data_IF_243568745197
#
_entry.id   IF_243568745197
#
_cell.length_a   1.000
_cell.length_b   1.000
_cell.length_c   1.000
_cell.angle_alpha   90.00
_cell.angle_beta   90.00
_cell.angle_gamma   90.00
#
_symmetry.space_group_name_H-M   'P 1'
#
loop_
_entity.id
_entity.type
_entity.pdbx_description
1 polymer ?
#
# COMPACT_ATOMS: atom_id res chain seq x y z
N UNK A 1 32.12 34.83 -28.33
CA UNK A 1 31.15 34.57 -28.86
C UNK A 1 30.61 33.81 -29.44
N UNK A 2 30.39 32.70 -29.58
CA UNK A 2 30.12 30.90 -30.66
C UNK A 2 29.36 30.53 -30.37
N UNK A 3 27.87 30.38 -31.26
CA UNK A 3 26.61 30.01 -31.38
C UNK A 3 26.75 28.82 -31.77
N UNK A 4 26.56 27.55 -30.78
CA UNK A 4 26.14 26.48 -31.04
C UNK A 4 25.20 26.04 -32.32
N UNK A 5 25.48 24.92 -32.56
CA UNK A 5 24.32 24.60 -33.54
C UNK A 5 23.58 23.62 -32.95
N UNK A 6 22.09 23.97 -33.11
CA UNK A 6 20.98 23.44 -32.91
C UNK A 6 20.88 22.42 -33.83
N UNK A 7 20.97 21.06 -34.46
CA UNK A 7 20.17 20.39 -34.95
C UNK A 7 18.53 19.95 -34.59
N UNK A 8 17.54 20.79 -34.98
CA UNK A 8 16.19 20.52 -35.04
C UNK A 8 16.35 19.61 -36.62
N UNK A 9 15.87 18.17 -36.06
CA UNK A 9 15.14 17.28 -37.44
C UNK A 9 13.45 16.44 -36.71
N UNK A 10 12.24 17.43 -37.71
CA UNK A 10 11.60 16.88 -38.40
C UNK A 10 11.01 15.78 -37.50
N UNK A 11 9.45 16.25 -37.63
CA UNK A 11 7.92 15.75 -37.50
C UNK A 11 7.95 14.74 -38.33
N UNK A 12 7.40 13.71 -38.77
CA UNK A 12 6.88 12.68 -39.34
C UNK A 12 5.01 11.97 -38.87
N UNK A 13 4.29 13.31 -38.93
CA UNK A 13 2.60 12.62 -38.59
C UNK A 13 2.67 11.33 -39.77
N UNK A 14 2.17 10.42 -39.35
CA UNK A 14 1.15 9.76 -40.09
C UNK A 14 -0.52 9.27 -39.67
N UNK A 15 -1.22 9.86 -40.59
CA UNK A 15 -2.40 9.65 -40.76
C UNK A 15 -2.83 8.14 -41.87
N UNK A 16 -3.77 7.44 -41.00
CA UNK A 16 -4.30 6.56 -41.81
C UNK A 16 -6.04 6.10 -41.30
N UNK A 17 -6.77 6.58 -41.82
CA UNK A 17 -7.66 6.77 -41.67
C UNK A 17 -8.66 5.01 -41.97
N UNK A 18 -9.34 4.59 -40.54
CA UNK A 18 -10.83 4.29 -41.31
C UNK A 18 -10.57 2.50 -41.68
N UNK A 19 -11.32 1.88 -40.74
CA UNK A 19 -12.53 1.10 -40.97
C UNK A 19 -13.21 0.55 -39.56
N UNK A 20 -14.22 0.85 -39.25
CA UNK A 20 -15.24 0.02 -38.53
C UNK A 20 -15.98 -0.95 -38.76
N UNK A 21 -15.39 -1.99 -37.98
CA UNK A 21 -16.40 -2.93 -38.00
C UNK A 21 -17.05 -3.40 -36.87
N UNK A 22 -18.61 -3.48 -36.35
CA UNK A 22 -19.08 -4.10 -35.37
C UNK A 22 -19.46 -5.02 -35.58
N UNK A 23 -19.48 -6.24 -34.98
CA UNK A 23 -19.54 -7.49 -34.13
C UNK A 23 -19.13 -7.50 -32.66
N UNK A 24 -20.00 -8.17 -32.12
CA UNK A 24 -21.14 -7.84 -31.71
C UNK A 24 -21.45 -8.85 -30.36
N UNK A 25 -22.05 -8.14 -29.21
CA UNK A 25 -22.34 -8.85 -27.68
C UNK A 25 -22.40 -9.90 -27.60
N UNK A 26 -22.14 -10.74 -27.09
CA UNK A 26 -21.94 -12.30 -26.76
C UNK A 26 -22.06 -12.12 -24.71
N UNK A 27 -23.08 -12.30 -23.79
CA UNK A 27 -23.46 -12.45 -23.05
C UNK A 27 -22.59 -13.61 -22.62
N UNK A 28 -21.43 -14.07 -21.61
CA UNK A 28 -21.15 -15.21 -20.71
C UNK A 28 -21.84 -15.13 -19.73
N UNK A 29 -23.25 -15.90 -19.22
CA UNK A 29 -23.64 -16.29 -17.99
C UNK A 29 -23.00 -16.47 -17.03
N UNK A 30 -22.98 -16.09 -15.73
CA UNK A 30 -22.37 -16.98 -14.70
C UNK A 30 -22.59 -18.63 -14.22
N UNK A 31 -21.71 -19.37 -14.26
CA UNK A 31 -22.03 -20.23 -14.11
C UNK A 31 -21.99 -20.23 -12.18
N UNK A 32 -23.40 -20.63 -12.26
CA UNK A 32 -23.50 -21.32 -10.48
C UNK A 32 -22.89 -22.57 -10.56
N UNK A 33 -22.88 -22.85 -9.05
CA UNK A 33 -22.79 -23.91 -7.83
C UNK A 33 -22.33 -25.10 -8.42
N UNK A 34 -20.94 -25.79 -8.44
CA UNK A 34 -21.33 -27.40 -8.04
C UNK A 34 -20.36 -27.57 -6.30
N UNK A 35 -21.37 -27.68 -5.53
CA UNK A 35 -20.92 -28.37 -4.28
C UNK A 35 -20.24 -29.10 -4.62
N UNK A 36 -19.44 -29.61 -3.69
CA UNK A 36 -18.36 -30.83 -3.66
C UNK A 36 -18.26 -31.16 -2.53
N UNK A 37 -19.51 -32.75 -1.89
CA UNK A 37 -19.93 -33.39 -0.92
C UNK A 37 -18.29 -33.58 -0.09
N UNK A 38 -18.45 -33.28 1.49
CA UNK A 38 -17.63 -33.81 2.65
C UNK A 38 -17.37 -35.40 2.44
N UNK A 39 -16.28 -35.53 2.56
CA UNK A 39 -16.19 -37.36 3.12
C UNK A 39 -15.60 -37.36 3.94
N UNK A 40 -16.41 -38.35 5.37
CA UNK A 40 -16.07 -38.82 6.60
C UNK A 40 -14.46 -39.28 6.64
N UNK A 41 -13.96 -38.32 7.72
CA UNK A 41 -12.29 -38.91 7.91
C UNK A 41 -12.98 -39.17 9.34
N UNK A 42 -12.98 -40.54 9.62
CA UNK A 42 -13.24 -41.44 10.81
C UNK A 42 -11.16 -41.33 11.38
N UNK A 43 -11.04 -40.74 12.86
CA UNK A 43 -9.69 -40.68 12.98
C UNK A 43 -9.53 -40.41 14.42
N UNK A 44 -8.65 -40.65 15.57
CA UNK A 44 -9.28 -40.67 17.18
C UNK A 44 -8.95 -39.34 17.51
N UNK A 45 -9.86 -39.32 18.41
CA UNK A 45 -9.96 -38.27 19.56
C UNK A 45 -8.43 -38.75 20.45
N UNK A 46 -7.71 -37.30 20.53
CA UNK A 46 -6.59 -37.15 21.41
C UNK A 46 -6.80 -35.50 22.36
N UNK A 47 -6.91 -35.66 23.70
CA UNK A 47 -7.02 -35.01 24.36
C UNK A 47 -6.44 -33.16 24.06
N UNK A 48 -6.79 -32.48 24.51
CA UNK A 48 -6.35 -31.39 24.23
C UNK A 48 -5.23 -30.81 25.60
N UNK A 49 -3.96 -31.01 25.00
CA UNK A 49 -2.90 -30.39 25.61
C UNK A 49 -2.71 -29.10 25.79
N UNK A 50 -2.69 -28.60 26.93
CA UNK A 50 -2.28 -27.17 27.52
C UNK A 50 -1.13 -26.78 26.20
N UNK A 51 -1.33 -25.67 25.50
CA UNK A 51 -0.15 -24.78 25.07
C UNK A 51 -0.83 -23.10 25.12
N UNK A 52 -0.57 -23.08 26.36
CA UNK A 52 -1.08 -21.72 26.97
C UNK A 52 0.53 -20.66 27.07
N UNK A 53 0.50 -19.81 25.94
CA UNK A 53 1.39 -19.06 26.00
C UNK A 53 1.51 -18.08 27.09
N UNK A 54 2.80 -17.79 27.76
CA UNK A 54 2.90 -17.40 29.21
C UNK A 54 1.86 -15.96 29.58
N UNK A 55 1.76 -15.04 29.73
CA UNK A 55 0.72 -13.90 30.06
C UNK A 55 2.27 -13.09 30.15
N UNK A 56 1.73 -12.12 29.14
CA UNK A 56 2.46 -10.88 29.37
C UNK A 56 2.76 -10.38 30.73
N UNK A 57 4.07 -9.51 31.39
CA UNK A 57 3.89 -9.06 32.72
C UNK A 57 2.89 -8.19 33.27
N UNK A 58 2.22 -7.66 34.16
CA UNK A 58 1.64 -6.97 34.80
C UNK A 58 1.85 -5.71 34.66
N UNK A 59 1.00 -4.29 33.91
CA UNK A 59 1.60 -3.40 34.57
C UNK A 59 1.62 -2.96 35.36
N UNK A 60 2.72 -1.74 35.88
CA UNK A 60 2.18 -1.40 37.55
C UNK A 60 1.61 -1.00 37.74
N UNK A 61 0.79 -1.51 39.08
CA UNK A 61 -0.57 -0.46 39.83
C UNK A 61 -0.34 0.46 39.87
N UNK A 62 -0.36 1.85 39.45
CA UNK A 62 -0.86 2.97 40.08
C UNK A 62 -1.79 2.82 41.62
N UNK A 63 -1.38 2.88 43.18
CA UNK A 63 -2.14 3.04 43.69
C UNK A 63 -3.35 4.27 44.07
N UNK A 64 -4.32 4.09 44.17
CA UNK A 64 -5.11 5.24 44.69
C UNK A 64 -5.30 5.60 45.90
N UNK A 65 -4.38 7.07 46.00
CA UNK A 65 -4.88 7.89 47.61
C UNK A 65 -6.13 8.59 47.44
N UNK A 66 -6.22 8.21 48.63
CA UNK A 66 -8.18 8.33 49.32
C UNK A 66 -8.69 9.59 48.97
N UNK A 67 -9.77 9.51 48.60
CA UNK A 67 -11.17 10.13 49.47
C UNK A 67 -11.20 11.38 49.27
N UNK A 68 -12.05 12.31 48.85
CA UNK A 68 -12.54 13.82 49.41
C UNK A 68 -14.46 13.39 48.93
N UNK A 69 -14.85 13.75 50.31
CA UNK A 69 -16.28 13.83 50.28
C UNK A 69 -17.05 14.34 49.59
N UNK A 70 -18.23 14.00 49.09
CA UNK A 70 -18.92 15.07 47.95
C UNK A 70 -19.73 15.96 48.37
N UNK A 71 -19.29 16.94 48.03
CA UNK A 71 -20.50 18.17 47.98
C UNK A 71 -21.14 18.90 47.44
N UNK A 72 -22.51 19.75 46.84
CA UNK A 72 -23.49 19.34 45.94
C UNK A 72 -23.34 20.63 45.15
N UNK A 73 -24.35 19.95 43.85
CA UNK A 73 -23.78 20.38 42.34
C UNK A 73 -23.87 21.81 42.27
N UNK A 74 -23.46 22.94 41.25
CA UNK A 74 -23.79 23.75 40.45
C UNK A 74 -23.72 22.99 38.95
N UNK A 75 -25.51 23.23 38.32
CA UNK A 75 -25.91 22.76 36.97
C UNK A 75 -24.87 22.74 36.24
N UNK A 76 -24.38 21.80 35.54
CA UNK A 76 -23.35 21.74 34.52
C UNK A 76 -23.63 22.63 33.17
N UNK A 77 -22.82 23.43 32.73
CA UNK A 77 -23.01 24.44 32.10
C UNK A 77 -22.53 23.91 30.35
N UNK A 78 -23.33 23.44 29.40
CA UNK A 78 -21.89 22.44 28.19
C UNK A 78 -21.14 22.84 28.01
N UNK A 79 -19.99 22.19 28.32
CA UNK A 79 -18.66 22.44 28.05
C UNK A 79 -18.41 22.04 26.27
N UNK A 80 -17.81 23.29 25.82
CA UNK A 80 -18.12 23.39 24.67
C UNK A 80 -16.91 21.87 23.95
N UNK A 81 -17.43 20.92 23.00
CA UNK A 81 -17.00 20.05 22.14
C UNK A 81 -15.18 20.74 21.81
N UNK A 82 -14.31 19.61 22.34
CA UNK A 82 -12.52 19.86 21.84
C UNK A 82 -12.96 19.99 20.22
N UNK A 83 -12.64 20.97 19.47
CA UNK A 83 -12.20 21.17 18.16
C UNK A 83 -11.34 19.69 17.68
N UNK A 84 -11.91 19.49 16.45
CA UNK A 84 -10.88 18.59 15.81
C UNK A 84 -9.75 18.81 15.95
N UNK A 85 -8.44 17.87 16.40
CA UNK A 85 -7.82 18.03 16.56
C UNK A 85 -6.72 17.97 15.18
N UNK A 86 -5.87 19.22 14.90
CA UNK A 86 -5.71 19.33 13.26
C UNK A 86 -4.51 17.93 13.25
N UNK A 87 -5.03 17.55 12.18
CA UNK A 87 -4.05 16.14 11.76
C UNK A 87 -2.50 16.32 12.11
N UNK A 88 -1.60 15.14 12.88
CA UNK A 88 -0.59 15.51 13.41
C UNK A 88 0.19 15.72 11.63
N UNK A 89 0.82 16.78 11.69
CA UNK A 89 2.09 16.59 10.67
C UNK A 89 2.61 15.68 10.09
N UNK A 90 2.09 15.17 9.01
CA UNK A 90 2.66 13.55 8.91
C UNK A 90 4.30 13.77 8.36
N UNK A 91 4.73 12.65 9.38
CA UNK A 91 6.10 12.35 9.22
C UNK A 91 6.52 11.87 8.23
N UNK A 92 7.86 12.78 7.86
CA UNK A 92 8.42 12.12 6.51
C UNK A 92 9.24 11.02 6.95
N UNK A 93 8.73 9.80 6.38
CA UNK A 93 9.50 8.35 6.66
C UNK A 93 10.64 8.46 6.10
N UNK A 94 11.97 8.31 7.24
CA UNK A 94 13.16 8.14 7.17
C UNK A 94 13.31 6.69 6.62
N UNK A 95 14.84 6.94 5.65
CA UNK A 95 15.33 5.77 4.83
C UNK A 95 15.73 4.30 6.50
N UNK A 96 15.80 4.02 6.38
CA UNK A 96 16.04 2.51 7.37
C UNK A 96 17.43 1.57 6.79
N UNK A 97 18.33 1.37 7.36
CA UNK A 97 19.19 1.25 7.07
C UNK A 97 19.24 -0.90 6.48
N UNK A 98 20.40 -0.84 5.36
CA UNK A 98 20.07 -2.49 4.94
C UNK A 98 20.67 -2.96 5.91
N UNK A 99 20.98 -4.58 5.62
CA UNK A 99 21.51 -5.77 6.22
C UNK A 99 22.73 -5.27 6.07
N UNK A 100 23.94 -5.77 6.79
CA UNK A 100 25.24 -6.39 6.35
C UNK A 100 25.72 -6.60 4.86
N UNK A 101 26.47 -6.12 4.36
CA UNK A 101 26.67 -7.00 3.02
C UNK A 101 25.96 -5.89 1.96
N UNK A 102 24.84 -5.92 2.32
CA UNK A 102 24.22 -5.18 1.35
C UNK A 102 24.68 -3.97 0.19
N UNK A 103 23.98 -3.99 -0.67
CA UNK A 103 24.59 -2.68 -1.85
C UNK A 103 24.18 -1.18 -1.42
N UNK A 104 25.51 -0.47 -1.30
CA UNK A 104 24.72 0.99 -0.13
C UNK A 104 24.33 1.97 -1.34
N UNK A 105 24.21 1.36 -3.06
CA UNK A 105 23.86 2.03 -3.94
C UNK A 105 22.37 2.12 -4.04
N UNK A 106 21.86 0.71 -3.79
CA UNK A 106 20.48 0.36 -3.93
C UNK A 106 19.68 1.18 -3.01
N UNK A 107 18.74 1.63 -2.96
CA UNK A 107 17.39 2.20 -1.87
C UNK A 107 15.86 1.86 -2.24
N UNK A 108 15.53 1.01 -1.99
CA UNK A 108 14.29 0.47 -2.48
C UNK A 108 12.92 1.19 -1.64
N UNK A 109 11.80 1.99 -2.04
CA UNK A 109 10.73 2.48 -1.28
C UNK A 109 9.62 1.55 -1.32
N UNK A 110 9.26 1.40 -0.13
CA UNK A 110 7.76 0.01 0.07
C UNK A 110 6.49 0.86 0.57
N UNK A 111 5.36 0.92 -0.44
CA UNK A 111 4.46 1.73 -0.15
C UNK A 111 3.20 0.44 -0.25
N UNK A 112 2.50 0.95 1.12
CA UNK A 112 1.71 -0.38 1.53
C UNK A 112 -0.10 1.00 1.45
N UNK A 113 -1.02 -0.44 1.93
CA UNK A 113 -2.12 0.55 1.84
C UNK A 113 -2.69 0.33 3.81
N UNK A 114 -3.49 1.64 3.78
CA UNK A 114 -3.70 1.64 5.33
C UNK A 114 -5.40 1.97 5.13
N UNK A 115 -6.07 2.07 4.37
CA UNK A 115 -7.45 1.97 4.44
C UNK A 115 -8.42 0.65 4.49
N UNK A 116 -9.47 0.32 5.00
CA UNK A 116 -10.45 -0.25 5.02
C UNK A 116 -10.07 -1.27 6.45
N UNK A 117 -10.80 -2.59 5.82
CA UNK A 117 -10.84 -3.42 7.32
C UNK A 117 -9.04 -4.59 7.30
N UNK A 118 -8.73 -4.47 6.40
CA UNK A 118 -7.42 -5.21 5.75
C UNK A 118 -6.71 -4.08 5.56
N UNK A 119 -6.25 -2.70 5.97
CA UNK A 119 -5.25 -1.74 5.95
C UNK A 119 -4.35 -2.49 7.51
N UNK A 120 -4.42 -2.85 8.34
CA UNK A 120 -3.27 -3.62 8.56
C UNK A 120 -2.34 -4.52 8.44
N UNK A 121 -3.01 -5.06 7.40
CA UNK A 121 -1.82 -6.16 6.84
C UNK A 121 -1.06 -5.42 5.56
N UNK A 122 -1.54 -4.13 5.19
CA UNK A 122 -0.53 -3.73 4.32
C UNK A 122 0.66 -3.17 5.20
N UNK A 123 0.78 -2.45 6.37
CA UNK A 123 1.75 -2.50 7.65
C UNK A 123 2.34 -3.89 7.45
N UNK A 124 1.83 -4.68 7.90
CA UNK A 124 2.48 -6.25 8.32
C UNK A 124 2.92 -7.08 7.17
N UNK A 125 2.84 -6.51 5.75
CA UNK A 125 3.30 -7.16 4.96
C UNK A 125 3.88 -6.11 3.99
N UNK A 126 4.38 -5.32 4.51
CA UNK A 126 5.33 -3.74 4.54
C UNK A 126 6.76 -4.57 5.18
N UNK A 127 6.55 -4.71 6.14
CA UNK A 127 7.84 -5.41 7.40
C UNK A 127 8.20 -6.29 6.73
N UNK A 128 7.06 -7.69 6.39
CA UNK A 128 8.07 -8.63 5.70
C UNK A 128 9.02 -8.19 4.45
N UNK A 129 7.72 -7.60 3.37
CA UNK A 129 9.11 -7.08 2.61
C UNK A 129 10.11 -6.62 2.35
N UNK A 130 10.61 -5.38 3.89
CA UNK A 130 11.24 -4.53 4.32
C UNK A 130 12.54 -5.87 4.51
N UNK A 131 12.24 -6.45 5.59
CA UNK A 131 13.47 -7.53 5.53
C UNK A 131 13.39 -8.46 4.40
N UNK A 132 13.11 -8.93 3.19
CA UNK A 132 13.54 -9.74 1.77
C UNK A 132 14.60 -8.36 1.84
N UNK A 133 13.92 -6.85 1.26
CA UNK A 133 14.82 -6.01 0.35
C UNK A 133 15.98 -5.79 1.34
N UNK A 134 15.92 -5.78 2.54
CA UNK A 134 17.10 -5.23 3.40
C UNK A 134 18.62 -6.17 2.84
N UNK A 135 18.27 -7.03 2.97
CA UNK A 135 19.51 -8.32 1.95
C UNK A 135 19.85 -7.50 1.19
N UNK A 136 19.73 -6.80 0.06
CA UNK A 136 20.15 -6.15 -1.13
C UNK A 136 19.92 -4.33 -1.19
N UNK A 137 19.26 -3.59 0.15
CA UNK A 137 19.32 -2.38 -0.09
C UNK A 137 18.69 -1.76 1.37
N UNK A 138 18.94 -0.71 1.29
CA UNK A 138 18.39 0.75 1.98
C UNK A 138 16.94 0.50 1.84
N UNK A 139 16.12 0.84 2.68
CA UNK A 139 14.42 0.82 2.40
C UNK A 139 13.90 1.94 3.37
N UNK A 140 12.91 2.64 2.58
CA UNK A 140 11.98 3.34 3.41
C UNK A 140 10.57 2.66 2.69
N UNK A 141 9.85 2.42 4.30
CA UNK A 141 8.70 2.26 4.14
C UNK A 141 7.21 3.13 4.48
N UNK A 142 6.08 3.55 3.67
CA UNK A 142 5.15 4.13 4.60
C UNK A 142 3.99 3.91 3.33
N UNK A 143 2.68 4.65 3.89
CA UNK A 143 1.46 4.34 3.48
C UNK A 143 1.13 5.08 2.16
N UNK A 144 0.70 4.32 1.16
CA UNK A 144 0.56 4.70 -0.14
C UNK A 144 0.59 6.04 -0.28
N UNK A 145 -0.46 7.05 0.85
CA UNK A 145 -1.34 7.88 0.49
C UNK A 145 -0.43 8.97 1.20
N UNK A 146 0.98 8.80 1.25
CA UNK A 146 2.15 9.28 1.49
C UNK A 146 2.72 9.92 1.29
N UNK A 147 2.82 9.13 -0.33
CA UNK A 147 3.47 9.50 -1.54
C UNK A 147 3.16 10.49 -2.19
N UNK A 148 4.89 11.49 -2.63
CA UNK A 148 4.80 12.72 -3.33
C UNK A 148 5.01 12.62 -4.52
N UNK A 149 4.58 13.43 -4.95
CA UNK A 149 5.32 13.46 -7.13
C UNK A 149 6.78 13.23 -6.95
N UNK A 150 7.33 12.86 -7.93
CA UNK A 150 8.91 12.71 -8.15
C UNK A 150 9.63 12.14 -6.71
N UNK A 151 9.04 11.57 -5.91
CA UNK A 151 9.57 11.08 -4.72
C UNK A 151 10.16 9.49 -5.13
N UNK A 152 9.70 8.78 -5.96
CA UNK A 152 10.31 7.83 -6.93
C UNK A 152 11.74 8.11 -7.18
N UNK A 153 12.14 9.02 -7.77
CA UNK A 153 13.27 9.31 -8.52
C UNK A 153 14.01 9.26 -7.44
N UNK A 154 13.84 9.28 -6.33
CA UNK A 154 15.14 9.40 -5.02
C UNK A 154 15.86 7.78 -4.33
N UNK A 155 14.62 6.50 -5.09
CA UNK A 155 15.02 5.35 -4.92
C UNK A 155 15.69 4.48 -6.26
N UNK A 156 15.92 3.30 -5.91
CA UNK A 156 16.50 2.27 -6.87
C UNK A 156 15.20 1.35 -8.09
N UNK A 157 14.54 1.61 -7.20
CA UNK A 157 13.21 0.79 -7.32
C UNK A 157 11.81 0.91 -6.08
N UNK A 158 10.72 0.37 -6.51
CA UNK A 158 9.73 0.31 -5.59
C UNK A 158 8.69 -0.67 -5.44
N UNK A 159 8.23 -1.04 -4.40
CA UNK A 159 7.26 -1.68 -4.20
C UNK A 159 6.08 -1.56 -3.47
N UNK A 160 5.08 -1.72 -4.45
CA UNK A 160 3.76 -1.51 -3.85
C UNK A 160 2.83 -2.35 -3.64
N UNK A 161 2.51 -2.63 -2.49
CA UNK A 161 1.78 -3.83 -1.14
C UNK A 161 -0.28 -3.35 -1.33
N UNK A 162 -0.93 -3.63 -2.31
CA UNK A 162 -2.20 -3.36 -2.44
C UNK A 162 -2.71 -4.79 -1.74
N UNK A 163 -2.83 -4.57 -0.48
CA UNK A 163 -3.94 -5.28 0.91
C UNK A 163 -5.32 -4.34 0.92
N UNK A 164 -5.41 -3.52 0.38
CA UNK A 164 -7.47 -3.17 0.33
C UNK A 164 -7.88 -2.62 -0.77
N UNK A 165 -8.46 -3.37 -1.47
CA UNK A 165 -9.37 -3.22 -2.89
C UNK A 165 -10.09 -1.95 -2.65
N UNK A 166 -9.74 -0.98 -3.81
CA UNK A 166 -10.13 0.25 -3.81
C UNK A 166 -9.19 1.58 -3.13
N UNK A 167 -8.12 1.05 -2.79
CA UNK A 167 -7.25 2.14 -1.49
C UNK A 167 -7.41 3.16 -2.63
N UNK A 168 -7.42 4.85 -2.48
CA UNK A 168 -7.00 5.85 -3.39
C UNK A 168 -6.04 6.22 -3.45
N UNK A 169 -4.82 5.33 -4.62
CA UNK A 169 -4.05 5.88 -5.07
C UNK A 169 -3.75 7.01 -5.21
N UNK A 170 -3.03 7.97 -4.81
CA UNK A 170 -2.10 9.17 -5.25
C UNK A 170 -2.16 9.15 -6.53
N UNK A 171 -2.45 10.34 -7.36
CA UNK A 171 -2.22 10.58 -9.16
C UNK A 171 -0.77 10.29 -9.35
N UNK A 172 -0.31 11.03 -8.34
CA UNK A 172 1.50 11.25 -8.74
C UNK A 172 2.32 10.09 -8.46
N UNK A 173 1.29 9.06 -7.50
CA UNK A 173 2.14 7.35 -7.74
C UNK A 173 2.26 6.79 -9.01
N UNK A 174 0.78 6.99 -9.48
CA UNK A 174 0.67 6.51 -10.80
C UNK A 174 1.36 7.01 -12.04
N UNK A 175 1.44 8.65 -12.01
CA UNK A 175 2.43 8.91 -13.30
C UNK A 175 3.47 8.79 -13.39
N UNK A 176 3.90 8.73 -11.97
CA UNK A 176 5.32 8.73 -11.70
C UNK A 176 5.72 7.31 -12.42
N UNK A 177 5.04 6.05 -11.90
CA UNK A 177 5.24 4.96 -11.80
C UNK A 177 5.12 4.33 -13.92
N UNK A 178 4.34 5.51 -14.50
CA UNK A 178 3.94 5.29 -16.04
C UNK A 178 4.64 5.61 -16.27
N UNK A 179 5.80 6.50 -16.10
CA UNK A 179 6.49 7.28 -16.36
C UNK A 179 8.37 7.01 -16.06
N UNK A 180 8.31 6.06 -15.25
CA UNK A 180 9.74 5.58 -14.74
C UNK A 180 10.67 4.29 -15.38
N UNK A 181 11.67 4.38 -15.53
CA UNK A 181 12.41 3.01 -16.18
C UNK A 181 13.06 2.58 -14.88
N UNK A 182 12.55 2.60 -14.21
CA UNK A 182 13.45 1.46 -12.92
C UNK A 182 12.19 0.49 -12.51
N UNK A 183 12.49 -0.65 -11.39
CA UNK A 183 11.72 -1.46 -11.08
C UNK A 183 11.15 -1.39 -10.52
N UNK A 184 9.78 -1.39 -10.59
CA UNK A 184 8.29 -1.56 -10.57
C UNK A 184 7.85 -3.26 -9.60
N UNK A 185 7.55 -3.12 -8.62
CA UNK A 185 7.01 -4.77 -8.05
C UNK A 185 5.60 -4.16 -7.63
N UNK A 186 4.63 -4.65 -8.44
CA UNK A 186 2.91 -4.10 -7.59
C UNK A 186 2.44 -5.46 -6.99
N UNK A 187 2.28 -5.71 -6.48
CA UNK A 187 1.78 -6.91 -5.21
C UNK A 187 0.28 -7.00 -5.13
N UNK A 188 -0.71 -7.79 -5.31
CA UNK A 188 -2.04 -7.51 -4.67
C UNK A 188 -2.91 -6.63 -5.57
N UNK A 189 -4.06 -5.94 -5.07
CA UNK A 189 -5.01 -4.97 -5.18
C UNK A 189 -4.39 -3.91 -6.16
N UNK A 190 -5.71 -2.90 -6.60
CA UNK A 190 -5.38 -2.08 -6.72
C UNK A 190 -4.56 -1.55 -8.79
N UNK A 191 -4.23 -2.38 -8.92
CA UNK A 191 -3.49 -2.67 -10.73
C UNK A 191 -4.17 -1.73 -11.70
N UNK A 192 -5.63 -2.11 -11.14
CA UNK A 192 -6.15 -1.36 -12.51
C UNK A 192 -6.59 -0.16 -12.49
N UNK A 193 -5.89 0.72 -11.22
CA UNK A 193 -6.35 2.50 -11.66
C UNK A 193 -4.92 2.75 -12.43
N UNK A 194 -3.78 2.05 -12.21
CA UNK A 194 -2.60 1.83 -13.51
C UNK A 194 -3.31 1.87 -14.87
N UNK A 195 -3.97 0.90 -15.17
CA UNK A 195 -4.30 0.35 -16.17
C UNK A 195 -5.18 0.90 -16.71
N UNK A 196 -6.09 2.17 -16.31
CA UNK A 196 -7.42 3.26 -16.84
C UNK A 196 -6.54 4.31 -16.97
N UNK A 197 -5.75 4.47 -16.92
CA UNK A 197 -4.75 5.68 -16.70
C UNK A 197 -3.72 5.70 -17.96
N UNK A 198 -3.80 4.53 -18.41
CA UNK A 198 -2.64 4.31 -19.88
C UNK A 198 -3.44 3.45 -20.45
N UNK A 199 -4.09 3.59 -21.68
CA UNK A 199 -4.63 3.08 -22.82
C UNK A 199 -3.89 1.89 -23.36
N UNK A 200 -2.59 1.71 -23.01
CA UNK A 200 -1.78 0.97 -23.71
C UNK A 200 -0.83 -0.29 -23.11
N UNK A 201 -1.66 0.00 -21.53
CA UNK A 201 -0.65 -0.59 -20.46
C UNK A 201 -0.75 -2.10 -20.37
N UNK A 202 -1.61 -2.95 -21.18
CA UNK A 202 -1.42 -4.15 -21.58
C UNK A 202 -1.19 -4.27 -22.55
N UNK A 203 -0.40 -3.69 -23.72
CA UNK A 203 0.58 -3.71 -24.88
C UNK A 203 1.57 -3.68 -24.42
N UNK A 204 2.34 -2.68 -23.11
CA UNK A 204 3.39 -2.25 -22.77
C UNK A 204 4.03 -3.04 -21.52
N UNK A 205 2.92 -4.05 -21.16
CA UNK A 205 3.25 -4.60 -19.76
C UNK A 205 2.85 -6.15 -19.85
N UNK A 206 2.04 -6.27 -20.70
CA UNK A 206 0.92 -7.50 -20.44
C UNK A 206 -0.50 -7.59 -19.71
N UNK A 207 -0.50 -9.46 -19.07
CA UNK A 207 -1.38 -9.52 -18.04
C UNK A 207 -1.01 -10.43 -16.82
#
# INVERSE_FOLDING_TARGET
MSRRPRHLIILAAWVVAGTLVSAGVANATPATGAASTARPSTGPSTTPGDSTLPAPPPAPVRVPKSTVTPKPTPKATPTPTPAPKAPAPKATPAPTNAAPGANPRQRTLILFDTTGQWGWLGEAYAVQTANLVSHGSAYTMQPVANYTSGELSGYTGVVYLGSTYDEPIPTAFLDDVLATTKPVLWAGDNIWQLTARDGNFAADYGW
#
